data_IF_713347963880
#
_entry.id   IF_713347963880
#
_cell.length_a   1.000
_cell.length_b   1.000
_cell.length_c   1.000
_cell.angle_alpha   90.00
_cell.angle_beta   90.00
_cell.angle_gamma   90.00
#
_symmetry.space_group_name_H-M   'P 1'
#
loop_
_entity.id
_entity.type
_entity.pdbx_description
1 polymer ?
#
# COMPACT_ATOMS: atom_id res chain seq x y z
N UNK A 1 -5.30 -6.80 9.50
CA UNK A 1 -5.82 -7.37 8.26
C UNK A 1 -5.24 -7.44 7.07
N UNK A 2 -5.20 -7.04 6.23
CA UNK A 2 -4.70 -7.04 4.70
C UNK A 2 -3.03 -7.63 5.05
N UNK A 3 -2.26 -6.76 5.55
CA UNK A 3 -0.90 -6.92 5.82
C UNK A 3 -0.20 -8.57 6.36
N UNK A 4 -1.16 -8.41 7.47
CA UNK A 4 -1.11 -10.03 7.84
C UNK A 4 -1.96 -10.94 6.98
N UNK A 5 -2.51 -11.42 6.16
CA UNK A 5 -2.99 -11.82 5.36
C UNK A 5 -1.82 -12.02 4.17
N UNK A 6 -1.28 -11.06 3.84
CA UNK A 6 -0.51 -11.26 2.76
C UNK A 6 1.05 -12.17 3.53
N UNK A 7 1.27 -11.31 4.64
CA UNK A 7 2.35 -12.05 5.37
C UNK A 7 2.40 -14.18 5.50
N UNK A 8 1.14 -14.33 5.80
CA UNK A 8 0.20 -15.79 5.45
C UNK A 8 0.38 -16.70 4.53
N UNK A 9 -0.02 -15.70 3.55
CA UNK A 9 0.27 -16.16 1.85
C UNK A 9 1.69 -16.39 1.62
N UNK A 10 2.70 -15.97 2.30
CA UNK A 10 3.94 -15.72 1.84
C UNK A 10 4.40 -14.00 0.66
N UNK A 11 3.41 -13.17 0.37
CA UNK A 11 3.65 -12.23 0.29
C UNK A 11 3.68 -10.53 1.62
N UNK A 12 4.11 -9.75 0.67
CA UNK A 12 4.59 -8.41 1.64
C UNK A 12 3.78 -7.82 0.89
N UNK A 13 3.27 -6.82 1.71
CA UNK A 13 2.18 -5.64 0.98
C UNK A 13 2.06 -4.29 2.26
N UNK A 14 2.37 -3.13 1.45
CA UNK A 14 2.51 -1.82 2.09
C UNK A 14 2.06 -1.24 2.39
N UNK A 15 1.23 -0.40 3.14
CA UNK A 15 0.22 0.57 2.89
C UNK A 15 0.80 1.83 2.01
N UNK A 16 -0.04 2.09 1.18
CA UNK A 16 0.16 3.05 0.26
C UNK A 16 -0.55 4.52 0.45
N UNK A 17 -1.56 4.61 0.15
CA UNK A 17 -2.93 5.54 0.06
C UNK A 17 -4.14 5.51 1.20
N UNK A 18 -4.44 6.57 1.28
CA UNK A 18 -6.36 6.58 2.18
C UNK A 18 -6.26 7.56 2.23
N UNK A 19 -7.43 7.55 1.71
CA UNK A 19 -8.49 8.42 1.20
C UNK A 19 -10.09 8.43 2.20
N UNK A 20 -9.97 9.58 2.56
CA UNK A 20 -11.40 10.04 3.57
C UNK A 20 -12.77 10.88 2.78
N UNK A 21 -13.98 10.46 3.78
CA UNK A 21 -15.05 11.12 2.58
C UNK A 21 -14.58 12.45 3.62
N UNK A 22 -15.46 13.54 2.36
CA UNK A 22 -15.06 14.99 2.83
C UNK A 22 -15.64 15.48 4.27
N UNK A 23 -16.79 15.10 4.87
CA UNK A 23 -17.67 15.53 6.08
C UNK A 23 -17.41 14.34 7.45
N UNK A 24 -17.17 13.33 6.64
CA UNK A 24 -17.39 12.26 7.95
C UNK A 24 -16.04 11.89 8.79
N UNK A 25 -14.69 12.30 7.77
CA UNK A 25 -13.36 11.66 8.53
C UNK A 25 -13.33 10.38 8.16
N UNK A 26 -14.55 9.47 7.79
CA UNK A 26 -14.23 8.12 7.36
C UNK A 26 -13.58 7.51 6.51
N UNK A 27 -12.95 6.73 6.02
CA UNK A 27 -11.82 6.08 5.36
C UNK A 27 -12.48 6.09 3.85
N UNK A 28 -12.62 6.61 3.16
CA UNK A 28 -13.36 6.05 1.86
C UNK A 28 -12.27 4.89 0.86
N UNK A 29 -11.35 5.21 0.98
CA UNK A 29 -10.10 4.50 0.18
C UNK A 29 -9.25 3.66 1.12
N UNK A 30 -9.30 2.61 0.85
CA UNK A 30 -7.59 2.11 1.65
C UNK A 30 -6.30 1.24 0.53
N UNK A 31 -6.16 1.69 0.46
CA UNK A 31 -5.08 1.28 -0.49
C UNK A 31 -4.03 0.32 -0.38
N UNK A 32 -3.20 -0.83 -0.67
CA UNK A 32 -2.15 -1.56 -0.65
C UNK A 32 -1.44 -2.02 -1.48
N UNK A 33 0.09 -1.78 -1.57
CA UNK A 33 0.72 -2.20 -3.05
C UNK A 33 1.73 -3.36 -2.50
N UNK A 34 2.13 -3.62 -3.64
CA UNK A 34 3.23 -4.95 -2.99
C UNK A 34 4.75 -4.58 -2.46
N UNK A 35 5.15 -5.19 -1.33
CA UNK A 35 6.48 -4.46 -1.21
C UNK A 35 7.64 -4.26 -1.85
N UNK A 36 7.80 -5.15 -3.21
CA UNK A 36 8.32 -4.83 -4.59
C UNK A 36 7.97 -3.61 -4.96
N UNK A 37 6.58 -2.66 -5.17
CA UNK A 37 6.35 -1.71 -5.93
C UNK A 37 7.33 -0.61 -6.61
N UNK A 38 7.52 -0.11 -7.60
CA UNK A 38 7.83 1.58 -7.76
C UNK A 38 9.43 1.10 -7.98
N UNK A 39 9.82 2.13 -7.66
CA UNK A 39 11.31 1.92 -8.00
C UNK A 39 12.21 2.98 -6.85
N UNK A 40 13.15 3.21 -6.26
CA UNK A 40 14.01 4.13 -5.85
C UNK A 40 14.51 4.86 -6.01
N UNK A 41 14.29 6.25 -6.07
CA UNK A 41 15.10 7.35 -6.72
C UNK A 41 16.75 7.05 -6.09
N UNK A 42 17.38 7.23 -7.35
CA UNK A 42 19.00 6.84 -6.89
C UNK A 42 19.36 8.17 -6.46
N UNK A 43 19.68 8.34 -5.16
CA UNK A 43 20.27 9.66 -4.37
C UNK A 43 21.65 10.19 -5.23
N UNK A 44 22.10 10.93 -5.51
CA UNK A 44 23.30 11.23 -6.44
C UNK A 44 24.63 11.39 -5.01
N UNK A 45 24.32 11.39 -3.59
CA UNK A 45 24.86 11.78 -2.52
C UNK A 45 25.25 9.42 -2.56
N UNK A 46 26.79 9.30 -2.53
CA UNK A 46 26.85 8.27 -1.82
C UNK A 46 27.00 8.01 -0.37
N UNK A 47 25.76 7.57 0.12
CA UNK A 47 25.94 6.81 1.60
C UNK A 47 26.81 5.80 2.23
N UNK A 48 27.85 6.10 2.98
CA UNK A 48 28.44 4.89 3.41
C UNK A 48 27.69 3.54 3.89
N UNK A 49 26.11 3.73 3.64
CA UNK A 49 25.60 2.42 3.75
C UNK A 49 24.12 2.50 3.58
N UNK A 50 23.54 1.61 2.15
CA UNK A 50 22.71 1.87 1.34
C UNK A 50 22.06 0.62 1.70
N UNK A 51 20.88 0.42 2.73
CA UNK A 51 19.64 -0.45 2.05
C UNK A 51 19.63 -1.16 0.96
N UNK A 52 19.87 -2.80 0.48
CA UNK A 52 19.35 -2.97 -0.57
C UNK A 52 17.73 -3.06 -0.58
N UNK A 53 17.99 -2.28 -1.74
CA UNK A 53 16.28 -2.03 -2.35
C UNK A 53 15.57 -3.93 -3.27
N UNK A 54 15.11 -3.85 -2.79
CA UNK A 54 14.08 -4.68 -3.00
C UNK A 54 13.13 -4.79 -4.09
N UNK A 55 12.86 -3.55 -4.16
CA UNK A 55 11.78 -3.12 -5.10
C UNK A 55 12.54 -3.37 -6.60
N UNK A 56 11.20 -4.09 -7.68
CA UNK A 56 11.19 -4.25 -8.46
C UNK A 56 10.04 -3.79 -9.98
N UNK A 57 9.60 -2.79 -9.22
CA UNK A 57 8.88 -2.04 -10.01
C UNK A 57 7.30 -3.02 -10.21
N UNK A 58 7.02 -3.56 -9.37
CA UNK A 58 5.81 -4.66 -9.02
C UNK A 58 4.35 -3.67 -9.06
N UNK A 59 3.30 -3.73 -10.06
CA UNK A 59 2.53 -2.92 -10.27
C UNK A 59 1.19 -3.43 -9.28
N UNK A 60 1.28 -4.66 -8.92
CA UNK A 60 0.46 -5.33 -7.62
C UNK A 60 0.04 -4.65 -6.51
N UNK A 61 -1.33 -3.84 -7.25
CA UNK A 61 -2.07 -3.23 -5.54
C UNK A 61 -3.82 -4.01 -5.32
N UNK A 62 -4.05 -3.36 -4.50
CA UNK A 62 -5.72 -3.79 -3.87
C UNK A 62 -6.31 -2.42 -3.37
N UNK A 63 -7.25 -2.13 -3.54
CA UNK A 63 -8.18 -1.04 -3.44
C UNK A 63 -9.17 -1.19 -2.39
N UNK A 64 -9.35 -0.86 -1.09
CA UNK A 64 -10.50 -1.50 -0.38
C UNK A 64 -11.16 -0.01 -0.36
N UNK A 65 -12.28 0.37 -1.10
CA UNK A 65 -13.18 0.93 -1.06
C UNK A 65 -14.93 0.87 0.02
N UNK A 66 -15.07 1.89 0.72
CA UNK A 66 -16.22 2.42 1.50
C UNK A 66 -17.21 2.45 0.64
N UNK A 67 -18.40 2.40 0.54
CA UNK A 67 -19.90 2.64 -0.41
C UNK A 67 -20.66 3.64 0.36
N UNK A 68 -20.75 3.93 1.43
CA UNK A 68 -21.51 4.47 2.83
C UNK A 68 -20.62 4.17 3.95
N UNK A 69 -21.48 4.87 4.66
CA UNK A 69 -21.07 5.42 6.38
C UNK A 69 -21.21 3.54 6.97
N UNK A 70 -22.00 3.00 6.24
CA UNK A 70 -22.62 1.67 6.82
C UNK A 70 -21.90 0.59 6.33
N UNK A 71 -20.44 0.67 6.19
CA UNK A 71 -19.06 -0.52 7.16
C UNK A 71 -18.85 -1.21 6.04
N UNK A 72 -19.82 -1.25 4.93
CA UNK A 72 -19.52 -2.20 3.76
C UNK A 72 -18.22 -2.11 2.55
N UNK A 73 -17.61 -2.82 2.79
CA UNK A 73 -16.35 -2.58 1.54
C UNK A 73 -16.46 -3.70 0.68
N UNK A 74 -15.85 -3.06 -0.11
CA UNK A 74 -15.64 -3.68 -1.71
C UNK A 74 -14.22 -3.80 -2.17
N UNK A 75 -13.78 -5.05 -2.62
CA UNK A 75 -12.58 -5.21 -2.73
C UNK A 75 -11.69 -4.72 -3.86
N UNK A 76 -11.18 -4.07 -4.65
CA UNK A 76 -10.77 -4.12 -6.33
C UNK A 76 -9.39 -4.10 -6.77
#
# INVERSE_FOLDING_TARGET
>A
MYCDYAHRIGFSARKQHVTYWTHTRTIKVREYSCSKSGSKRIKSSPKKYRKLDTRTDCLACIHFHSYSDDKNWKVT
#
